data_IF_035809883063
#
_entry.id   IF_035809883063
#
_cell.length_a   1.000
_cell.length_b   1.000
_cell.length_c   1.000
_cell.angle_alpha   90.00
_cell.angle_beta   90.00
_cell.angle_gamma   90.00
#
_symmetry.space_group_name_H-M   'P 1'
#
loop_
_entity.id
_entity.type
_entity.pdbx_description
1 polymer ?
#
# COMPACT_ATOMS: atom_id res chain seq x y z
N UNK A 1 -11.25 -8.95 9.05
CA UNK A 1 -10.27 -9.70 8.44
C UNK A 1 -10.23 -9.01 7.11
N UNK A 2 -9.11 -8.47 6.17
CA UNK A 2 -9.19 -7.74 5.18
C UNK A 2 -8.75 -8.93 3.73
N UNK A 3 -8.93 -8.81 2.93
CA UNK A 3 -8.18 -9.95 1.47
C UNK A 3 -7.66 -9.29 0.65
N UNK A 4 -6.25 -9.70 0.35
CA UNK A 4 -5.25 -8.52 -0.70
C UNK A 4 -5.80 -9.17 -2.23
N UNK A 5 -6.76 -8.70 -2.85
CA UNK A 5 -7.36 -9.05 -4.08
C UNK A 5 -6.34 -9.13 -5.12
N UNK A 6 -5.98 -7.98 -5.33
CA UNK A 6 -5.04 -7.49 -6.59
C UNK A 6 -3.92 -6.50 -5.78
N UNK A 7 -2.61 -6.75 -6.26
CA UNK A 7 -1.95 -5.30 -6.65
C UNK A 7 -0.88 -4.83 -7.72
N UNK A 8 -1.06 -3.80 -7.67
CA UNK A 8 0.35 -2.95 -8.58
C UNK A 8 1.39 -2.39 -7.67
N UNK A 9 2.33 -2.82 -8.63
CA UNK A 9 3.75 -2.09 -7.98
C UNK A 9 4.31 -1.18 -8.83
N UNK A 10 4.73 -0.07 -8.90
CA UNK A 10 5.36 1.20 -9.76
C UNK A 10 6.48 1.62 -9.21
N UNK A 11 7.60 1.44 -10.02
CA UNK A 11 8.91 2.30 -9.32
C UNK A 11 8.97 3.80 -9.67
N UNK A 12 8.95 4.18 -8.72
CA UNK A 12 9.23 5.68 -7.93
C UNK A 12 10.35 5.79 -9.00
N UNK A 13 10.56 7.04 -10.37
CA UNK A 13 11.59 7.19 -10.48
C UNK A 13 11.75 8.49 -9.72
N UNK A 14 13.08 8.69 -9.50
CA UNK A 14 14.23 9.80 -8.93
C UNK A 14 14.52 10.35 -9.99
N UNK A 15 14.29 11.38 -11.21
CA UNK A 15 14.97 11.86 -11.96
C UNK A 15 16.38 12.84 -11.70
N UNK A 16 16.19 13.15 -10.40
CA UNK A 16 17.47 14.27 -9.16
C UNK A 16 18.48 13.44 -8.30
N UNK A 17 17.55 11.51 -8.64
CA UNK A 17 19.29 11.39 -7.83
C UNK A 17 19.34 11.23 -6.56
N UNK A 18 18.59 12.28 -5.90
CA UNK A 18 18.29 12.96 -4.62
C UNK A 18 18.14 12.01 -3.40
N UNK A 19 17.24 10.77 -3.96
CA UNK A 19 16.58 9.94 -2.75
C UNK A 19 17.94 8.62 -3.03
N UNK A 20 18.06 8.27 -1.81
CA UNK A 20 19.14 7.23 -1.64
C UNK A 20 18.44 5.86 -1.23
N UNK A 21 18.48 4.95 -2.09
CA UNK A 21 17.77 3.71 -2.22
C UNK A 21 16.75 3.58 -3.14
N UNK A 22 16.36 2.51 -3.68
CA UNK A 22 15.01 2.65 -4.52
C UNK A 22 13.70 2.91 -4.05
N UNK A 23 12.84 3.73 -4.24
CA UNK A 23 11.14 3.54 -3.80
C UNK A 23 10.43 2.90 -4.82
N UNK A 24 8.99 2.20 -4.14
CA UNK A 24 8.40 1.97 -5.12
C UNK A 24 7.01 2.13 -4.76
N UNK A 25 6.02 2.35 -5.34
CA UNK A 25 4.57 2.31 -4.98
C UNK A 25 3.83 1.35 -4.83
N UNK A 26 3.00 0.65 -4.41
CA UNK A 26 2.14 -0.29 -4.61
C UNK A 26 0.73 0.00 -4.21
N UNK A 27 -0.30 -0.34 -5.18
CA UNK A 27 -2.06 0.33 -4.57
C UNK A 27 -1.89 -1.48 -4.74
N UNK A 28 -2.93 -1.57 -3.48
CA UNK A 28 -3.25 -2.86 -3.08
C UNK A 28 -4.82 -2.60 -3.24
N UNK A 29 -5.23 -3.63 -3.69
CA UNK A 29 -6.86 -3.87 -4.21
C UNK A 29 -7.07 -4.38 -2.18
N UNK A 30 -8.11 -3.98 -1.61
CA UNK A 30 -8.92 -4.79 -0.31
C UNK A 30 -10.30 -5.51 -0.55
N UNK A 31 -10.36 -6.00 -0.43
CA UNK A 31 -11.63 -7.15 0.22
C UNK A 31 -12.38 -6.70 1.58
N UNK A 32 -12.99 -5.61 1.45
CA UNK A 32 -13.83 -5.22 2.49
C UNK A 32 -15.13 -5.68 2.99
N UNK A 33 -15.05 -6.37 3.94
CA UNK A 33 -16.53 -6.85 4.24
C UNK A 33 -17.59 -5.80 4.63
N UNK A 34 -18.65 -5.43 3.87
CA UNK A 34 -19.75 -4.73 4.50
C UNK A 34 -19.77 -4.34 5.56
N UNK A 35 -19.17 -5.13 7.05
CA UNK A 35 -20.00 -4.87 8.24
C UNK A 35 -18.36 -4.45 8.66
N UNK A 36 -17.61 -3.67 7.73
CA UNK A 36 -16.35 -3.66 8.34
C UNK A 36 -16.41 -2.01 8.32
N UNK A 37 -15.60 -1.42 9.15
CA UNK A 37 -15.48 0.16 9.44
C UNK A 37 -14.85 0.72 8.23
N UNK A 38 -13.80 -0.06 7.29
CA UNK A 38 -12.93 0.35 6.47
C UNK A 38 -13.81 0.57 4.80
N UNK A 39 -15.40 -0.10 5.25
CA UNK A 39 -16.01 -0.40 3.79
C UNK A 39 -16.79 1.14 3.10
N UNK A 40 -16.18 0.77 1.79
CA UNK A 40 -16.65 1.70 0.80
C UNK A 40 -17.37 1.15 -0.58
N UNK A 41 -18.29 0.93 -0.77
CA UNK A 41 -19.42 0.93 -2.28
C UNK A 41 -18.68 0.31 -3.17
N UNK A 42 -17.32 1.72 -3.54
CA UNK A 42 -16.97 1.91 -4.92
C UNK A 42 -15.44 0.84 -4.58
N UNK A 43 -14.99 0.51 -3.51
CA UNK A 43 -13.67 -0.26 -3.40
C UNK A 43 -13.12 -0.14 -2.48
N UNK A 44 -12.14 -0.22 -1.57
CA UNK A 44 -10.90 0.36 -0.63
C UNK A 44 -9.47 -0.11 -1.24
N UNK A 45 -8.22 0.37 -1.69
CA UNK A 45 -6.85 0.09 -1.89
C UNK A 45 -6.03 1.15 -1.10
N UNK A 46 -4.70 0.26 -0.34
CA UNK A 46 -4.11 0.94 0.05
C UNK A 46 -3.15 1.46 -1.18
N UNK A 47 -2.39 2.95 -0.67
CA UNK A 47 -1.36 3.51 -1.73
C UNK A 47 0.23 3.06 -0.57
N UNK A 48 0.98 2.30 -1.07
CA UNK A 48 1.86 2.03 -0.05
C UNK A 48 3.18 2.26 -0.52
N UNK A 49 3.98 3.44 -0.06
CA UNK A 49 5.02 3.77 -0.76
C UNK A 49 6.38 2.94 0.15
N UNK A 50 7.18 2.17 -0.62
CA UNK A 50 8.27 1.54 0.17
C UNK A 50 9.55 1.87 -0.50
N UNK A 51 10.80 2.08 0.40
CA UNK A 51 11.90 2.19 0.34
C UNK A 51 12.99 0.84 0.30
N UNK A 52 13.47 0.41 -0.62
CA UNK A 52 14.66 -0.72 -0.53
C UNK A 52 16.04 -0.02 -0.74
N UNK A 53 16.56 -0.33 0.61
CA UNK A 53 18.17 0.66 0.65
C UNK A 53 19.04 -0.83 1.19
N UNK A 54 20.09 -0.62 0.24
CA UNK A 54 21.23 -1.69 0.51
C UNK A 54 20.93 -3.09 0.88
N UNK A 55 19.97 -3.45 1.58
CA UNK A 55 19.36 -4.98 1.30
C UNK A 55 17.94 -4.72 2.71
N UNK A 56 17.60 -3.60 3.02
CA UNK A 56 16.66 -3.32 3.89
C UNK A 56 15.15 -2.72 3.51
N UNK A 57 14.53 -3.35 3.25
CA UNK A 57 12.87 -2.75 2.74
C UNK A 57 12.22 -2.18 4.20
N UNK A 58 11.27 -0.76 3.73
CA UNK A 58 11.29 -0.38 4.63
C UNK A 58 9.91 0.32 4.15
N UNK A 59 8.84 0.41 4.71
CA UNK A 59 7.57 1.69 4.39
C UNK A 59 8.02 2.83 4.92
N UNK A 60 7.68 3.74 3.95
CA UNK A 60 7.95 5.23 4.21
C UNK A 60 6.58 5.84 5.05
N UNK A 61 5.36 5.75 3.87
CA UNK A 61 4.04 5.64 3.95
C UNK A 61 3.14 4.87 3.27
N UNK A 62 1.94 4.70 3.81
CA UNK A 62 0.74 4.23 3.58
C UNK A 62 -0.42 5.22 4.10
N UNK A 63 -1.34 5.29 2.61
CA UNK A 63 -2.75 6.01 2.42
C UNK A 63 -3.68 4.67 2.35
N UNK A 64 -4.85 4.60 2.99
CA UNK A 64 -6.32 4.43 2.15
C UNK A 64 -6.59 5.51 1.22
N UNK A 65 -7.72 4.28 -0.02
CA UNK A 65 -7.89 5.63 -0.90
C UNK A 65 -9.01 4.63 -1.44
N UNK A 66 -9.97 5.20 -2.28
CA UNK A 66 -11.29 4.48 -2.68
C UNK A 66 -11.02 3.77 -3.86
N UNK A 67 -10.78 3.26 -4.29
CA UNK A 67 -10.09 1.93 -5.27
C UNK A 67 -11.21 2.54 -7.17
N UNK A 68 -12.14 3.29 -7.03
CA UNK A 68 -12.53 3.59 -8.47
C UNK A 68 -11.96 5.32 -8.55
N UNK A 69 -11.98 5.73 -7.75
CA UNK A 69 -11.47 7.62 -8.04
C UNK A 69 -10.36 7.96 -7.40
N UNK A 70 -9.67 7.04 -6.64
CA UNK A 70 -8.44 7.53 -6.00
C UNK A 70 -8.81 8.33 -4.81
N UNK A 71 -9.97 8.78 -4.32
CA UNK A 71 -10.31 9.32 -2.94
C UNK A 71 -9.53 9.19 -1.79
N UNK A 72 -8.63 9.94 -0.93
CA UNK A 72 -7.84 9.19 0.26
C UNK A 72 -9.10 9.24 1.38
N UNK A 73 -8.85 8.11 1.80
CA UNK A 73 -10.06 7.90 2.80
C UNK A 73 -9.69 8.10 3.96
N UNK A 74 -10.69 8.89 5.44
CA UNK A 74 -10.20 9.59 6.26
C UNK A 74 -10.14 8.07 7.40
N UNK A 75 -9.66 6.92 7.33
CA UNK A 75 -9.52 6.04 7.86
C UNK A 75 -7.97 5.34 8.26
N UNK A 76 -7.99 4.80 9.09
CA UNK A 76 -6.65 4.06 9.67
C UNK A 76 -6.91 2.64 9.69
N UNK A 77 -5.74 2.05 9.74
CA UNK A 77 -5.99 0.28 9.47
C UNK A 77 -5.52 -0.09 11.04
N UNK A 78 -6.05 -0.88 11.42
CA UNK A 78 -5.92 -1.54 12.72
C UNK A 78 -4.17 -2.48 12.85
N UNK A 79 -3.65 -2.42 13.82
CA UNK A 79 -2.42 -2.84 14.12
C UNK A 79 -2.13 -3.88 13.30
N UNK A 80 -3.11 -4.78 13.62
CA UNK A 80 -2.90 -6.12 12.86
C UNK A 80 -2.74 -6.37 11.10
N UNK A 81 -3.72 -5.06 10.73
CA UNK A 81 -3.64 -5.40 9.30
C UNK A 81 -2.79 -4.67 8.55
N UNK A 82 -2.49 -3.68 9.06
CA UNK A 82 -1.05 -2.58 8.82
C UNK A 82 0.01 -3.74 8.84
N UNK A 83 0.20 -4.51 9.86
CA UNK A 83 1.27 -5.38 9.99
C UNK A 83 1.22 -6.40 8.63
N UNK A 84 0.05 -6.66 8.12
CA UNK A 84 -0.08 -7.76 7.49
C UNK A 84 -0.12 -7.06 5.49
N UNK A 85 -0.58 -5.53 5.75
CA UNK A 85 -0.17 -4.65 4.37
C UNK A 85 1.85 -4.74 4.49
N UNK A 86 2.14 -4.05 5.56
CA UNK A 86 3.49 -4.34 5.72
C UNK A 86 4.00 -5.55 5.06
N UNK A 87 4.21 -6.70 5.58
CA UNK A 87 4.17 -8.45 5.34
C UNK A 87 4.39 -8.44 3.74
N UNK A 88 2.81 -8.08 3.30
CA UNK A 88 2.60 -8.46 2.11
C UNK A 88 3.22 -7.52 1.25
N UNK A 89 3.87 -5.92 0.99
CA UNK A 89 4.25 -5.59 0.32
C UNK A 89 6.10 -5.74 0.40
N UNK A 90 6.56 -6.30 1.41
CA UNK A 90 7.89 -6.65 1.40
C UNK A 90 8.27 -8.24 0.88
N UNK A 91 6.68 -8.53 0.93
CA UNK A 91 7.24 -10.25 -0.22
C UNK A 91 6.88 -9.61 -1.48
N UNK A 92 6.14 -9.12 -2.11
CA UNK A 92 6.41 -8.54 -3.16
C UNK A 92 6.44 -7.69 -4.30
N UNK A 93 7.68 -7.27 -3.19
CA UNK A 93 8.78 -6.06 -4.42
C UNK A 93 9.44 -6.96 -5.59
N UNK A 94 9.10 -6.05 -6.77
CA UNK A 94 9.87 -6.29 -7.67
C UNK A 94 11.52 -6.84 -7.49
N UNK A 95 11.80 -8.04 -8.66
CA UNK A 95 13.24 -8.32 -8.53
C UNK A 95 13.74 -7.55 -9.46
#
# INVERSE_FOLDING_TARGET
>A
MLTFTSYTVENVRDPFGILSGKRYEFVVNIDVPEDDELYVENGVSARVIVKVEEEQTSIVSYDLQETSSGQLLDFDMEEDEEAALVLFCSEHLPE
#
